data_IF_064575980765
#
_entry.id   IF_064575980765
#
_cell.length_a   1.000
_cell.length_b   1.000
_cell.length_c   1.000
_cell.angle_alpha   90.00
_cell.angle_beta   90.00
_cell.angle_gamma   90.00
#
_symmetry.space_group_name_H-M   'P 1'
#
loop_
_entity.id
_entity.type
_entity.pdbx_description
1 polymer ?
#
# COMPACT_ATOMS: atom_id res chain seq x y z
N UNK A 1 24.73 25.96 -26.25
CA UNK A 1 25.32 26.09 -25.01
C UNK A 1 24.11 27.03 -23.95
N UNK A 2 23.85 25.23 -22.82
CA UNK A 2 22.50 25.75 -22.44
C UNK A 2 22.47 25.78 -21.53
N UNK A 3 22.85 27.16 -20.60
CA UNK A 3 23.11 27.04 -18.68
C UNK A 3 22.25 26.85 -17.66
N UNK A 4 21.80 27.53 -16.77
CA UNK A 4 21.75 26.97 -15.55
C UNK A 4 20.43 27.08 -15.15
N UNK A 5 19.52 27.51 -15.75
CA UNK A 5 18.48 28.03 -15.77
C UNK A 5 17.23 27.05 -15.72
N UNK A 6 17.82 25.63 -16.17
CA UNK A 6 17.01 24.63 -16.27
C UNK A 6 16.45 23.86 -14.77
N UNK A 7 17.64 24.23 -14.22
CA UNK A 7 17.84 23.68 -12.72
C UNK A 7 16.97 24.02 -11.79
N UNK A 8 17.13 25.79 -11.82
CA UNK A 8 16.14 26.80 -10.92
C UNK A 8 14.48 26.04 -11.34
N UNK A 9 13.76 26.07 -12.01
CA UNK A 9 12.64 25.61 -12.04
C UNK A 9 12.52 24.62 -11.62
N UNK A 10 13.00 23.33 -11.70
CA UNK A 10 12.57 22.26 -10.84
C UNK A 10 12.94 22.07 -9.66
N UNK A 11 13.47 22.87 -8.76
CA UNK A 11 13.30 23.10 -7.48
C UNK A 11 12.06 23.93 -6.80
N UNK A 12 11.96 24.41 -7.85
CA UNK A 12 10.59 25.48 -7.17
C UNK A 12 9.13 24.80 -7.73
N UNK A 13 8.95 23.81 -8.22
CA UNK A 13 7.81 23.06 -8.87
C UNK A 13 7.86 21.68 -8.75
N UNK A 14 9.01 20.68 -8.02
CA UNK A 14 9.22 19.63 -7.54
C UNK A 14 9.41 18.22 -9.06
N UNK A 15 9.89 17.27 -9.17
CA UNK A 15 9.66 16.61 -10.23
C UNK A 15 8.82 15.56 -10.28
N UNK A 16 7.97 15.13 -11.18
CA UNK A 16 7.60 14.18 -11.73
C UNK A 16 6.83 12.70 -10.51
N UNK A 17 7.55 12.83 -9.90
CA UNK A 17 8.48 11.66 -9.04
C UNK A 17 8.33 12.48 -7.74
N UNK A 18 8.02 13.51 -7.50
CA UNK A 18 8.18 14.07 -5.83
C UNK A 18 6.22 14.58 -6.15
N UNK A 19 5.84 14.78 -6.74
CA UNK A 19 3.99 15.21 -6.97
C UNK A 19 3.38 13.62 -7.14
N UNK A 20 3.94 12.52 -7.51
CA UNK A 20 3.36 11.25 -7.57
C UNK A 20 3.85 10.71 -5.43
N UNK A 21 4.83 10.75 -5.05
CA UNK A 21 5.46 10.45 -3.63
C UNK A 21 4.55 11.13 -2.74
N UNK A 22 3.64 12.56 -3.31
CA UNK A 22 2.92 13.32 -2.15
C UNK A 22 1.94 12.88 -2.62
N UNK A 23 1.30 12.35 -3.61
CA UNK A 23 -0.11 12.11 -3.96
C UNK A 23 -0.42 10.57 -2.71
N UNK A 24 0.68 9.67 -3.55
CA UNK A 24 1.00 8.67 -1.96
C UNK A 24 1.05 8.97 -0.93
N UNK A 25 1.13 9.94 -0.20
CA UNK A 25 1.24 10.27 1.17
C UNK A 25 0.11 10.78 1.62
N UNK A 26 -0.55 11.73 0.87
CA UNK A 26 -2.43 11.28 1.18
C UNK A 26 -3.20 10.32 1.16
N UNK A 27 -2.95 9.31 0.03
CA UNK A 27 -3.81 8.18 0.71
C UNK A 27 -3.02 7.53 1.73
N UNK A 28 -1.77 7.24 2.11
CA UNK A 28 -1.24 7.03 3.52
C UNK A 28 -2.06 7.05 4.70
N UNK A 29 -2.06 8.33 4.65
CA UNK A 29 -2.92 9.66 5.68
C UNK A 29 -4.20 8.75 5.81
N UNK A 30 -5.13 8.51 4.94
CA UNK A 30 -6.53 7.49 4.26
C UNK A 30 -6.44 6.43 4.96
N UNK A 31 -5.39 5.57 4.36
CA UNK A 31 -5.03 4.12 4.70
C UNK A 31 -4.83 4.12 6.68
N UNK A 32 -3.95 5.10 6.97
CA UNK A 32 -3.86 5.20 8.24
C UNK A 32 -5.48 5.20 9.17
N UNK A 33 -6.01 6.18 8.94
CA UNK A 33 -6.79 6.27 9.32
C UNK A 33 -8.02 5.05 9.61
N UNK A 34 -8.20 4.55 8.10
CA UNK A 34 -8.91 3.19 8.21
C UNK A 34 -8.28 2.22 8.80
N UNK A 35 -6.50 2.13 9.19
CA UNK A 35 -6.55 0.62 9.90
C UNK A 35 -6.91 1.08 11.13
N UNK A 36 -6.84 2.53 11.74
CA UNK A 36 -7.56 2.84 13.13
C UNK A 36 -8.79 2.16 13.58
N UNK A 37 -9.47 2.75 12.32
CA UNK A 37 -11.15 2.78 12.33
C UNK A 37 -11.14 1.25 12.17
N UNK A 38 -10.11 0.28 11.69
CA UNK A 38 -10.71 -1.56 11.87
C UNK A 38 -9.90 -1.74 13.59
N UNK A 39 -9.12 -1.40 14.61
CA UNK A 39 -9.17 -1.99 15.55
C UNK A 39 -9.95 -2.79 16.24
N UNK A 40 -11.40 -2.34 16.30
CA UNK A 40 -12.50 -3.00 17.12
C UNK A 40 -13.02 -4.06 15.93
N UNK A 41 -12.59 -4.62 15.22
CA UNK A 41 -13.34 -5.42 14.37
C UNK A 41 -13.03 -7.10 14.24
N UNK A 42 -13.32 -7.96 15.10
CA UNK A 42 -12.68 -9.04 15.01
C UNK A 42 -12.17 -9.99 13.67
N UNK A 43 -11.75 -10.86 13.86
CA UNK A 43 -10.80 -11.10 12.42
C UNK A 43 -11.50 -11.69 11.70
N UNK A 44 -13.00 -12.55 12.06
CA UNK A 44 -13.49 -12.65 10.87
C UNK A 44 -14.89 -11.56 10.00
N UNK A 45 -14.91 -10.66 10.85
CA UNK A 45 -15.45 -9.38 10.27
C UNK A 45 -14.00 -8.76 9.17
N UNK A 46 -12.88 -8.66 9.59
CA UNK A 46 -11.50 -8.18 8.37
C UNK A 46 -11.38 -9.47 6.94
N UNK A 47 -12.35 -10.69 7.09
CA UNK A 47 -11.83 -11.48 6.18
C UNK A 47 -13.13 -11.56 5.45
N UNK A 48 -14.31 -10.88 6.05
CA UNK A 48 -15.23 -10.67 5.47
C UNK A 48 -15.39 -9.46 4.32
N UNK A 49 -14.55 -8.92 4.35
CA UNK A 49 -14.37 -7.57 3.84
C UNK A 49 -12.90 -8.16 2.49
N UNK A 50 -12.71 -9.17 2.44
CA UNK A 50 -12.34 -9.67 1.22
C UNK A 50 -12.90 -10.33 0.93
N UNK A 51 -13.41 -11.09 1.08
CA UNK A 51 -14.78 -11.86 0.75
C UNK A 51 -15.62 -11.18 -0.35
N UNK A 52 -16.41 -10.00 0.53
CA UNK A 52 -16.92 -8.96 -0.37
C UNK A 52 -16.35 -8.88 -1.41
N UNK A 53 -14.93 -7.92 -1.57
CA UNK A 53 -14.68 -7.21 -2.72
C UNK A 53 -13.97 -8.79 -3.99
N UNK A 54 -13.68 -9.89 -3.37
CA UNK A 54 -14.08 -10.91 -4.13
C UNK A 54 -14.93 -11.07 -4.80
N UNK A 55 -16.08 -11.47 -4.16
CA UNK A 55 -17.55 -11.29 -4.75
C UNK A 55 -17.45 -10.30 -5.55
N UNK A 56 -17.58 -9.38 -5.50
CA UNK A 56 -17.62 -7.98 -5.66
C UNK A 56 -17.01 -7.81 -7.49
N UNK A 57 -15.61 -7.63 -7.55
CA UNK A 57 -14.50 -7.75 -7.90
C UNK A 57 -14.96 -8.87 -9.50
N UNK A 58 -15.38 -10.00 -8.87
CA UNK A 58 -15.40 -11.61 -10.09
C UNK A 58 -16.71 -11.34 -10.85
N UNK A 59 -17.12 -10.25 -10.77
CA UNK A 59 -18.24 -9.91 -12.14
C UNK A 59 -18.39 -8.92 -12.71
N UNK A 60 -16.94 -8.37 -12.89
CA UNK A 60 -16.72 -6.98 -13.67
C UNK A 60 -16.03 -7.31 -14.76
N UNK A 61 -16.32 -7.90 -15.58
CA UNK A 61 -15.96 -7.98 -17.20
C UNK A 61 -15.06 -7.01 -18.27
N UNK A 62 -15.07 -6.04 -17.96
CA UNK A 62 -14.51 -5.00 -18.71
C UNK A 62 -13.66 -4.20 -17.49
N UNK A 63 -12.27 -4.43 -18.31
CA UNK A 63 -11.09 -4.23 -17.34
C UNK A 63 -10.77 -3.13 -17.22
N UNK A 64 -11.39 -1.75 -17.80
CA UNK A 64 -11.38 -0.04 -17.25
C UNK A 64 -12.46 -0.16 -16.46
N UNK A 65 -13.77 -0.72 -16.25
CA UNK A 65 -14.28 -0.45 -14.65
C UNK A 65 -13.32 -1.29 -13.84
N UNK A 66 -12.73 -2.45 -13.49
CA UNK A 66 -12.17 -3.30 -13.11
C UNK A 66 -11.24 -2.73 -11.91
N UNK A 67 -10.53 -1.76 -12.82
CA UNK A 67 -9.65 -1.15 -12.66
C UNK A 67 -9.83 -0.20 -11.91
N UNK A 68 -10.70 0.79 -12.61
CA UNK A 68 -11.72 2.25 -11.75
C UNK A 68 -11.60 1.74 -10.40
N UNK A 69 -12.61 0.41 -9.83
CA UNK A 69 -13.09 0.04 -8.40
C UNK A 69 -11.92 -0.98 -7.92
N UNK A 70 -10.13 -1.34 -8.54
CA UNK A 70 -9.63 -1.55 -8.03
C UNK A 70 -8.65 -0.72 -7.06
N UNK A 71 -8.34 0.89 -8.05
CA UNK A 71 -8.13 2.17 -7.42
C UNK A 71 -9.20 2.83 -6.25
N UNK A 72 -10.18 2.66 -6.41
CA UNK A 72 -11.23 2.58 -5.23
C UNK A 72 -11.51 1.98 -4.21
N UNK A 73 -11.01 0.53 -4.03
CA UNK A 73 -10.85 -0.37 -2.89
C UNK A 73 -9.62 0.01 -2.34
N UNK A 74 -8.44 0.24 -3.09
CA UNK A 74 -7.16 -0.05 -2.84
C UNK A 74 -6.84 0.48 -1.00
N UNK A 75 -6.98 2.10 -0.86
CA UNK A 75 -6.96 2.40 0.67
C UNK A 75 -7.27 1.48 1.59
N UNK A 76 -8.73 1.10 1.24
CA UNK A 76 -9.34 0.14 2.55
C UNK A 76 -8.74 -1.38 2.25
N UNK A 77 -8.11 -1.72 1.39
CA UNK A 77 -7.69 -3.12 1.57
C UNK A 77 -6.43 -3.30 2.20
N UNK A 78 -5.19 -2.02 1.74
CA UNK A 78 -3.87 -1.70 2.18
C UNK A 78 -4.01 -1.88 3.64
N UNK A 79 -5.13 -0.63 4.12
CA UNK A 79 -5.48 -0.83 5.67
C UNK A 79 -5.71 -2.29 6.56
N UNK A 80 -6.77 -2.95 5.61
CA UNK A 80 -7.03 -4.88 6.09
C UNK A 80 -5.98 -4.92 6.09
N UNK A 81 -4.73 -5.04 5.44
CA UNK A 81 -3.31 -5.48 5.17
C UNK A 81 -2.35 -4.95 5.68
N UNK A 82 -2.90 -4.53 6.35
CA UNK A 82 -2.06 -3.07 7.50
C UNK A 82 -1.99 -3.88 9.40
N UNK A 83 -3.86 -4.05 9.24
CA UNK A 83 -4.10 -4.66 10.66
C UNK A 83 -3.88 -6.37 10.49
N UNK A 84 -3.82 -6.79 8.96
CA UNK A 84 -3.61 -8.00 9.57
C UNK A 84 -2.19 -8.54 9.83
N UNK A 85 -1.19 -7.54 9.41
CA UNK A 85 -0.02 -7.58 9.97
C UNK A 85 0.26 -7.25 11.52
N UNK A 86 -0.34 -6.66 11.61
CA UNK A 86 -0.54 -5.73 13.28
C UNK A 86 -1.26 -7.02 14.23
N UNK A 87 -2.14 -7.91 13.51
CA UNK A 87 -2.71 -8.97 14.59
C UNK A 87 -1.50 -10.18 14.24
N UNK A 88 -0.84 -10.30 13.61
CA UNK A 88 0.28 -11.06 13.77
C UNK A 88 1.39 -10.81 14.34
N UNK A 89 1.76 -9.79 14.85
CA UNK A 89 2.66 -9.07 15.60
C UNK A 89 2.91 -9.94 16.95
N UNK A 90 3.82 -10.23 17.08
CA UNK A 90 4.58 -11.22 18.34
C UNK A 90 3.53 -12.86 18.22
N UNK A 91 3.22 -13.23 17.13
CA UNK A 91 3.15 -14.55 16.50
C UNK A 91 4.44 -15.25 16.08
N UNK A 92 4.39 -16.73 16.60
CA UNK A 92 5.65 -17.32 15.60
C UNK A 92 4.44 -18.00 14.52
N UNK A 93 5.15 -17.82 13.43
CA UNK A 93 4.42 -18.16 11.93
C UNK A 93 5.57 -19.29 11.00
N UNK A 94 4.98 -20.21 10.89
CA UNK A 94 6.18 -20.93 9.82
C UNK A 94 6.10 -20.30 8.18
N UNK A 95 7.41 -19.79 7.53
CA UNK A 95 7.85 -19.02 7.02
C UNK A 95 8.67 -20.31 5.93
N UNK A 96 8.27 -21.17 4.94
CA UNK A 96 9.03 -22.08 4.19
C UNK A 96 9.58 -23.08 5.12
N UNK A 97 8.62 -23.62 6.45
CA UNK A 97 9.16 -24.71 7.32
C UNK A 97 10.20 -24.03 8.15
N UNK A 98 10.27 -22.99 8.49
CA UNK A 98 10.80 -22.40 9.65
C UNK A 98 10.19 -21.56 10.02
N UNK A 99 10.45 -21.39 11.73
CA UNK A 99 9.19 -20.74 12.47
C UNK A 99 9.94 -19.36 12.65
N UNK A 100 9.06 -17.81 12.46
CA UNK A 100 10.10 -16.89 12.28
C UNK A 100 8.96 -16.10 13.30
N UNK A 101 9.43 -15.17 14.23
CA UNK A 101 8.85 -14.52 14.74
C UNK A 101 7.64 -13.25 14.00
N UNK A 102 7.06 -12.88 13.57
CA UNK A 102 5.94 -12.10 13.26
C UNK A 102 6.71 -10.81 14.25
N UNK A 103 7.31 -9.70 13.51
CA UNK A 103 7.36 -8.31 14.02
C UNK A 103 7.16 -7.27 12.74
N UNK A 104 6.29 -7.28 11.70
CA UNK A 104 6.23 -6.74 10.60
C UNK A 104 5.16 -5.83 10.56
N UNK A 105 4.54 -4.55 11.03
CA UNK A 105 4.03 -3.92 10.37
C UNK A 105 3.92 -2.40 9.07
N UNK A 106 2.84 -2.66 8.08
CA UNK A 106 3.88 -2.28 6.95
C UNK A 106 4.33 -0.40 7.58
N UNK A 107 4.91 0.16 6.95
CA UNK A 107 5.28 1.93 7.32
C UNK A 107 5.24 2.23 6.31
N UNK A 108 5.11 3.70 6.37
CA UNK A 108 4.45 4.46 5.26
C UNK A 108 4.60 4.33 3.91
N UNK A 109 6.38 4.04 4.13
CA UNK A 109 7.21 4.07 2.79
C UNK A 109 7.06 2.87 2.05
N UNK A 110 6.61 1.60 2.66
CA UNK A 110 6.19 0.55 2.26
C UNK A 110 4.75 0.58 1.46
N UNK A 111 3.87 1.19 2.33
CA UNK A 111 2.42 1.59 1.80
C UNK A 111 2.71 1.88 0.46
N UNK A 112 3.90 3.23 0.46
CA UNK A 112 3.75 4.29 -0.91
C UNK A 112 4.68 3.10 -2.17
N UNK A 113 5.43 2.51 -1.65
CA UNK A 113 6.09 1.27 -2.66
C UNK A 113 4.93 0.29 -3.04
N UNK A 114 4.08 -0.49 -2.32
CA UNK A 114 2.95 -1.14 -2.52
C UNK A 114 1.77 -0.31 -3.30
N UNK A 115 1.51 1.10 -3.66
CA UNK A 115 0.74 1.79 -4.43
C UNK A 115 1.75 1.82 -5.74
N UNK A 116 2.79 2.12 -5.46
CA UNK A 116 4.01 2.33 -7.26
C UNK A 116 3.20 0.89 -7.66
N UNK A 117 3.94 -0.28 -7.13
CA UNK A 117 3.89 -1.47 -7.62
C UNK A 117 2.36 -1.86 -8.17
N UNK A 118 1.10 -1.28 -6.95
CA UNK A 118 -0.45 -1.51 -7.90
C UNK A 118 -0.44 -0.96 -9.56
N UNK A 119 -0.17 0.75 -9.13
CA UNK A 119 -0.12 1.40 -10.50
C UNK A 119 0.97 0.73 -11.69
N UNK A 120 2.05 -0.35 -11.64
CA UNK A 120 2.38 -0.86 -12.57
C UNK A 120 3.85 -0.25 -13.02
N UNK A 121 4.42 0.50 -11.52
CA UNK A 121 5.77 1.05 -11.80
C UNK A 121 6.59 0.21 -10.94
N UNK A 122 7.68 0.45 -11.12
CA UNK A 122 9.08 0.28 -10.52
C UNK A 122 9.19 1.31 -9.18
N UNK A 123 8.92 0.70 -7.69
CA UNK A 123 9.46 0.72 -6.23
C UNK A 123 10.43 0.68 -6.19
N UNK A 124 11.54 1.95 -5.87
CA UNK A 124 12.96 2.12 -5.41
C UNK A 124 12.57 2.50 -3.73
N UNK A 125 13.54 1.34 -3.72
CA UNK A 125 13.33 0.95 -2.06
C UNK A 125 14.83 0.43 -1.51
N UNK A 126 15.24 1.05 -1.04
CA UNK A 126 16.89 0.66 -0.03
C UNK A 126 16.55 -0.68 0.36
N UNK A 127 17.93 -1.54 0.85
CA UNK A 127 17.94 -2.51 1.42
C UNK A 127 17.97 -2.47 2.84
N UNK A 128 16.79 -2.96 3.33
CA UNK A 128 16.33 -2.90 4.79
C UNK A 128 15.41 -2.12 5.42
N UNK A 129 14.72 -1.75 3.99
CA UNK A 129 13.51 -1.12 3.92
C UNK A 129 12.55 -1.80 4.30
N UNK A 130 12.40 -3.41 4.40
CA UNK A 130 11.75 -4.45 4.30
C UNK A 130 11.03 -4.76 3.00
N UNK A 131 11.62 -4.64 1.82
CA UNK A 131 10.81 -5.02 0.50
C UNK A 131 9.81 -6.21 0.11
N UNK A 132 10.40 -7.35 1.05
CA UNK A 132 9.28 -8.42 1.30
C UNK A 132 7.98 -8.39 1.39
N UNK A 133 7.61 -7.55 2.68
CA UNK A 133 6.46 -6.91 2.88
C UNK A 133 5.64 -5.86 2.26
N UNK A 134 6.12 -5.18 1.05
CA UNK A 134 5.91 -4.76 0.12
C UNK A 134 5.15 -4.85 -0.60
#
# INVERSE_FOLDING_TARGET
MIGPFKSIFKKIFGTANDREVRRYSQIVEEINAMDQSMQDLSDDQLREKTAAWKQELSVIEDSVQLAQRLEQVMPEAFAVVKQACRRLCGKDVIVRGHPLRWEMVPFDVQLIGGMALHTGKIAEMATGEGKTLV
#
